data_IF_517948572657
#
_entry.id   IF_517948572657
#
_cell.length_a   1.000
_cell.length_b   1.000
_cell.length_c   1.000
_cell.angle_alpha   90.00
_cell.angle_beta   90.00
_cell.angle_gamma   90.00
#
_symmetry.space_group_name_H-M   'P 1'
#
loop_
_entity.id
_entity.type
_entity.pdbx_description
1 polymer ?
#
# COMPACT_ATOMS: atom_id res chain seq x y z
N UNK A 1 -8.21 -4.81 -9.07
CA UNK A 1 -7.30 -3.83 -9.70
C UNK A 1 -6.12 -4.62 -9.87
N UNK A 2 -5.46 -4.91 -10.46
CA UNK A 2 -4.27 -6.25 -10.86
C UNK A 2 -3.14 -5.24 -10.23
N UNK A 3 -2.48 -5.56 -8.91
CA UNK A 3 -1.07 -4.34 -8.79
C UNK A 3 0.01 -4.18 -9.51
N UNK A 4 0.67 -5.36 -10.55
CA UNK A 4 1.68 -5.79 -11.17
C UNK A 4 1.02 -5.26 -12.41
N UNK A 5 -0.19 -4.55 -13.15
CA UNK A 5 -0.74 -4.25 -13.98
C UNK A 5 0.60 -2.59 -14.13
N UNK A 6 1.29 -2.01 -13.81
CA UNK A 6 2.05 -1.10 -13.47
C UNK A 6 3.64 -1.41 -14.11
N UNK A 7 4.34 -2.72 -13.79
CA UNK A 7 5.62 -2.56 -14.23
C UNK A 7 5.52 -4.57 -14.58
N UNK A 8 6.28 -4.93 -15.83
CA UNK A 8 6.26 -6.43 -16.36
C UNK A 8 7.23 -7.35 -15.16
N UNK A 9 7.94 -6.40 -14.49
CA UNK A 9 8.45 -7.37 -13.54
C UNK A 9 8.59 -7.37 -12.47
N UNK A 10 7.19 -7.11 -11.94
CA UNK A 10 6.00 -7.04 -10.59
C UNK A 10 5.40 -8.10 -10.57
N UNK A 11 5.67 -9.13 -10.00
CA UNK A 11 4.48 -10.70 -9.85
C UNK A 11 3.39 -10.61 -8.31
N UNK A 12 2.61 -11.03 -8.73
CA UNK A 12 1.71 -10.97 -7.95
C UNK A 12 2.00 -12.51 -6.91
N UNK A 13 3.18 -12.70 -5.94
CA UNK A 13 3.28 -14.15 -5.51
C UNK A 13 2.29 -15.05 -4.86
N UNK A 14 1.38 -13.92 -3.81
CA UNK A 14 0.34 -14.55 -3.22
C UNK A 14 -0.82 -13.73 -3.19
N UNK A 15 -1.69 -14.46 -3.10
CA UNK A 15 -3.12 -13.39 -2.44
C UNK A 15 -4.24 -14.14 -1.74
N UNK A 16 -4.31 -13.19 -0.68
CA UNK A 16 -4.52 -13.97 0.90
C UNK A 16 -5.79 -12.89 0.94
N UNK A 17 -6.80 -13.65 2.04
CA UNK A 17 -7.74 -12.44 2.92
C UNK A 17 -7.50 -12.97 4.01
N UNK A 18 -7.94 -12.02 4.97
CA UNK A 18 -7.82 -11.42 6.20
C UNK A 18 -9.00 -10.77 6.71
N UNK A 19 -9.39 -10.77 7.97
CA UNK A 19 -10.44 -9.96 9.05
C UNK A 19 -10.19 -9.09 9.36
N UNK A 20 -10.76 -7.29 9.31
CA UNK A 20 -10.09 -6.56 9.83
C UNK A 20 -11.42 -6.57 11.01
N UNK A 21 -10.85 -6.41 12.51
CA UNK A 21 -12.33 -6.18 13.41
C UNK A 21 -12.51 -4.74 13.66
N UNK A 22 -14.19 -4.57 13.75
CA UNK A 22 -13.91 -3.40 13.37
C UNK A 22 -15.62 -3.67 14.26
N UNK A 23 -15.88 -2.65 15.62
CA UNK A 23 -17.02 -3.10 15.89
C UNK A 23 -17.71 -4.17 16.26
N UNK A 24 -16.90 -5.33 16.13
CA UNK A 24 -17.75 -6.50 16.50
C UNK A 24 -18.20 -7.18 15.18
N UNK A 25 -17.93 -6.34 13.76
CA UNK A 25 -17.89 -7.03 12.60
C UNK A 25 -16.63 -7.15 12.06
N UNK A 26 -16.85 -7.97 11.17
CA UNK A 26 -15.24 -8.71 10.56
C UNK A 26 -15.68 -8.57 9.26
N UNK A 27 -14.83 -7.39 8.75
CA UNK A 27 -14.90 -6.57 7.21
C UNK A 27 -13.43 -7.43 6.78
N UNK A 28 -14.08 -8.17 5.48
CA UNK A 28 -13.10 -8.98 4.63
C UNK A 28 -12.04 -7.85 4.12
N UNK A 29 -10.74 -8.41 4.56
CA UNK A 29 -9.65 -7.54 3.57
C UNK A 29 -8.93 -8.01 2.52
N UNK A 30 -8.93 -8.41 1.30
CA UNK A 30 -8.11 -9.11 0.07
C UNK A 30 -6.89 -8.39 0.41
N UNK A 31 -5.12 -9.36 0.16
CA UNK A 31 -4.14 -8.65 0.34
C UNK A 31 -3.43 -9.27 -0.79
N UNK A 32 -2.90 -8.65 -1.85
CA UNK A 32 -1.54 -8.85 -2.70
C UNK A 32 -0.22 -8.73 -2.38
N UNK A 33 0.33 -9.75 -2.24
CA UNK A 33 1.98 -9.50 -1.95
C UNK A 33 2.42 -9.78 -3.44
N UNK A 34 3.41 -8.35 -3.93
CA UNK A 34 3.69 -8.60 -4.93
C UNK A 34 5.57 -8.23 -4.83
N UNK A 35 6.14 -8.73 -5.55
CA UNK A 35 7.38 -9.31 -5.15
C UNK A 35 8.16 -8.93 -6.82
N UNK A 36 9.53 -8.31 -6.74
CA UNK A 36 10.07 -8.66 -8.01
C UNK A 36 11.15 -9.35 -7.80
N UNK A 37 11.52 -10.82 -8.98
CA UNK A 37 12.82 -11.97 -8.73
C UNK A 37 13.00 -12.18 -7.56
N UNK A 38 11.61 -12.64 -6.55
CA UNK A 38 11.56 -13.54 -5.89
C UNK A 38 11.90 -12.52 -3.91
N UNK A 39 12.05 -11.36 -4.39
CA UNK A 39 11.74 -10.16 -2.98
C UNK A 39 10.72 -9.76 -2.99
N UNK A 40 10.38 -9.51 -2.05
CA UNK A 40 9.08 -8.97 -1.74
C UNK A 40 8.90 -7.52 -1.78
N UNK A 41 8.52 -6.92 -2.47
CA UNK A 41 8.34 -5.48 -2.71
C UNK A 41 7.46 -4.50 -1.62
N UNK A 42 5.65 -4.94 -2.17
CA UNK A 42 4.75 -3.86 -1.37
C UNK A 42 4.07 -5.39 -1.38
N UNK A 43 2.87 -4.69 -0.47
CA UNK A 43 1.77 -5.51 -0.35
C UNK A 43 0.61 -4.19 -0.33
N UNK A 44 -0.79 -4.95 -1.26
CA UNK A 44 -1.61 -4.11 -1.64
C UNK A 44 -2.71 -4.66 -1.06
N UNK A 45 -3.49 -4.06 -0.25
CA UNK A 45 -4.38 -4.58 0.79
C UNK A 45 -5.85 -4.09 0.22
N UNK A 46 -7.17 -4.23 0.17
CA UNK A 46 -8.40 -3.70 -0.38
C UNK A 46 -9.52 -3.63 0.93
N UNK A 47 -10.12 -3.31 1.49
CA UNK A 47 -10.94 -3.62 2.19
C UNK A 47 -12.56 -2.57 2.26
N UNK A 48 -13.66 -2.94 2.54
CA UNK A 48 -14.83 -1.66 2.63
C UNK A 48 -14.78 -0.90 4.20
N UNK A 49 -13.50 -1.49 4.82
CA UNK A 49 -13.45 -1.06 6.73
C UNK A 49 -12.88 -0.03 6.65
N UNK A 50 -13.04 1.63 7.05
CA UNK A 50 -12.58 2.68 7.19
C UNK A 50 -11.21 2.23 8.23
N UNK A 51 -10.16 1.83 7.81
CA UNK A 51 -9.31 1.85 8.55
C UNK A 51 -8.43 2.97 9.10
N UNK A 52 -8.17 3.63 10.64
CA UNK A 52 -7.61 4.04 10.65
C UNK A 52 -6.14 4.35 11.10
N UNK A 53 -5.66 5.51 10.53
CA UNK A 53 -3.76 5.25 11.14
C UNK A 53 -3.44 5.02 12.60
N UNK A 54 -3.01 4.04 12.33
CA UNK A 54 -2.93 3.22 13.90
C UNK A 54 -1.26 3.52 14.62
N UNK A 55 -0.49 3.92 13.51
CA UNK A 55 1.04 4.49 14.32
C UNK A 55 1.87 4.60 13.12
N UNK A 56 2.95 6.21 13.00
CA UNK A 56 3.28 6.82 11.97
C UNK A 56 4.85 6.53 13.03
N UNK A 57 5.84 5.64 12.69
CA UNK A 57 6.89 5.44 12.90
C UNK A 57 7.92 6.95 13.10
N UNK A 58 8.39 7.13 14.19
CA UNK A 58 8.98 7.96 14.68
C UNK A 58 10.75 8.15 13.41
N UNK A 59 10.74 9.44 13.06
CA UNK A 59 11.14 10.24 11.91
C UNK A 59 10.99 9.46 10.73
N UNK A 60 9.57 9.52 10.51
CA UNK A 60 9.08 9.29 9.14
C UNK A 60 8.50 10.57 9.04
N UNK A 61 8.61 11.04 7.31
CA UNK A 61 8.02 12.53 6.78
C UNK A 61 6.18 11.77 6.35
N UNK A 62 5.64 12.85 5.82
CA UNK A 62 4.75 13.00 5.32
C UNK A 62 5.15 12.71 3.33
N UNK A 63 3.74 11.65 3.00
CA UNK A 63 3.68 11.36 1.79
C UNK A 63 2.41 11.67 1.21
N UNK A 64 2.54 12.38 -0.04
CA UNK A 64 1.11 12.61 -0.55
C UNK A 64 0.97 12.39 -1.93
N UNK A 65 0.18 11.88 -2.22
CA UNK A 65 -0.08 11.38 -3.98
C UNK A 65 -1.63 12.05 -4.62
N UNK A 66 -1.60 13.28 -5.54
CA UNK A 66 -3.17 13.57 -5.90
C UNK A 66 -3.37 12.97 -7.07
N UNK A 67 -4.37 12.50 -8.01
CA UNK A 67 -4.94 11.54 -9.33
C UNK A 67 -6.13 12.39 -9.63
N UNK A 68 -6.29 13.18 -10.42
CA UNK A 68 -7.91 13.23 -10.74
C UNK A 68 -8.73 13.74 -9.80
N UNK A 69 -8.83 14.07 -8.93
CA UNK A 69 -9.16 14.56 -7.86
C UNK A 69 -9.23 13.60 -6.39
N UNK A 70 -8.87 12.66 -6.49
CA UNK A 70 -8.54 11.49 -5.85
C UNK A 70 -7.28 11.29 -4.88
N UNK A 71 -7.15 11.23 -3.82
CA UNK A 71 -6.26 11.64 -3.00
C UNK A 71 -5.30 10.59 -2.03
N UNK A 72 -3.66 10.04 -2.17
CA UNK A 72 -3.25 9.14 -1.15
C UNK A 72 -2.62 10.29 -0.16
N UNK A 73 -2.64 9.21 0.97
CA UNK A 73 -2.14 9.97 1.74
C UNK A 73 -1.10 8.33 2.71
N UNK A 74 -0.04 8.94 3.28
CA UNK A 74 0.59 8.06 4.25
C UNK A 74 1.92 9.03 4.62
N UNK A 75 3.35 8.17 5.20
CA UNK A 75 4.19 8.22 5.52
C UNK A 75 5.64 7.52 4.67
N UNK A 76 6.36 7.93 4.64
CA UNK A 76 7.89 6.73 4.67
C UNK A 76 9.20 7.69 5.55
N UNK A 77 9.68 6.32 5.65
CA UNK A 77 10.96 6.26 6.77
C UNK A 77 11.03 5.07 7.30
N UNK A 78 11.77 4.72 8.40
CA UNK A 78 12.20 3.76 9.36
C UNK A 78 11.59 3.22 9.94
N UNK A 79 11.52 1.48 9.31
CA UNK A 79 10.53 0.83 10.42
C UNK A 79 10.76 0.37 11.45
N UNK A 80 12.09 0.77 12.10
CA UNK A 80 12.64 0.40 13.47
C UNK A 80 13.51 -0.99 13.39
N UNK A 81 13.65 -2.21 12.03
CA UNK A 81 14.13 -3.01 11.48
C UNK A 81 15.04 -3.18 10.38
N UNK A 82 15.84 -1.60 10.73
CA UNK A 82 16.99 -1.74 9.61
C UNK A 82 16.75 -1.53 8.30
N UNK A 83 15.31 -1.54 7.81
CA UNK A 83 14.43 -0.94 6.28
C UNK A 83 14.15 0.23 6.68
N UNK A 84 13.92 0.70 5.34
CA UNK A 84 12.77 2.36 5.64
C UNK A 84 11.34 1.64 4.49
N UNK A 85 10.54 2.11 5.12
CA UNK A 85 8.83 1.49 4.53
C UNK A 85 8.23 2.87 3.92
N UNK A 86 7.45 2.84 3.05
CA UNK A 86 6.55 3.67 2.74
C UNK A 86 5.30 3.01 2.86
N UNK A 87 4.14 4.03 3.01
CA UNK A 87 2.74 3.38 3.51
C UNK A 87 1.96 4.48 2.76
N UNK A 88 0.73 4.01 1.62
CA UNK A 88 -0.12 5.15 1.20
C UNK A 88 -1.07 4.65 0.84
N UNK A 89 -2.34 5.36 1.46
CA UNK A 89 -3.72 4.82 1.44
C UNK A 89 -4.59 5.73 1.58
N UNK A 90 -5.84 5.29 0.23
CA UNK A 90 -6.46 5.91 -0.41
C UNK A 90 -7.91 5.06 -0.02
N UNK A 91 -8.96 6.09 -0.55
CA UNK A 91 -10.51 5.39 -0.36
C UNK A 91 -10.91 5.97 -2.01
N UNK A 92 -11.97 4.76 -2.49
CA UNK A 92 -12.29 4.81 -3.91
C UNK A 92 -13.36 4.17 -3.94
N UNK A 93 -14.64 4.17 -4.19
CA UNK A 93 -15.75 3.49 -4.37
C UNK A 93 -16.14 2.69 -3.13
N UNK A 94 -16.28 3.30 -1.76
CA UNK A 94 -16.47 3.07 -0.79
C UNK A 94 -15.55 1.76 0.02
N UNK A 95 -14.29 1.42 -1.11
CA UNK A 95 -13.06 0.30 -0.97
C UNK A 95 -11.81 1.70 -0.01
N UNK A 96 -11.45 1.04 1.07
CA UNK A 96 -10.17 1.68 1.41
C UNK A 96 -9.03 0.62 0.97
N UNK A 97 -7.70 1.58 -0.08
CA UNK A 97 -6.71 0.79 -0.26
C UNK A 97 -5.50 1.19 0.59
N UNK A 98 -4.43 0.17 0.67
CA UNK A 98 -3.80 0.50 1.69
C UNK A 98 -2.14 0.00 0.88
N UNK A 99 -1.13 0.76 1.02
CA UNK A 99 0.08 0.39 -0.61
C UNK A 99 1.09 0.44 0.82
N UNK A 100 1.40 -1.00 1.05
CA UNK A 100 2.36 -1.13 2.19
C UNK A 100 4.16 -1.73 1.72
N UNK A 101 4.84 -0.34 1.34
CA UNK A 101 6.02 -1.20 1.11
C UNK A 101 7.15 -1.34 1.63
N UNK A 102 8.26 -2.23 1.70
CA UNK A 102 9.51 -2.13 2.37
C UNK A 102 10.84 -1.59 1.00
N UNK A 103 11.15 -0.77 1.38
CA UNK A 103 12.15 0.32 0.41
C UNK A 103 13.29 -0.66 0.32
N UNK A 104 13.58 -0.90 -1.14
CA UNK A 104 14.74 -1.39 -1.47
C UNK A 104 15.52 -0.25 -2.87
N UNK A 105 16.30 -1.07 -3.09
CA UNK A 105 17.53 -0.01 -4.03
C UNK A 105 16.63 -0.01 -6.03
N UNK A 106 15.65 -0.94 -6.00
CA UNK A 106 14.54 -0.93 -6.59
C UNK A 106 13.40 -1.05 -6.49
N UNK A 107 12.83 0.03 -5.52
CA UNK A 107 11.74 0.47 -4.57
C UNK A 107 11.89 1.38 -4.23
N UNK A 108 12.06 2.47 -4.50
CA UNK A 108 12.32 3.72 -3.91
C UNK A 108 10.85 4.35 -3.28
N UNK A 109 10.73 5.13 -2.71
CA UNK A 109 9.58 6.35 -2.46
C UNK A 109 8.61 6.82 -3.37
N UNK A 110 9.93 6.94 -4.20
CA UNK A 110 8.92 7.45 -5.49
C UNK A 110 8.42 6.63 -6.70
N UNK A 111 8.96 5.36 -6.37
CA UNK A 111 7.97 4.10 -7.51
C UNK A 111 6.89 3.85 -6.54
N UNK A 112 6.84 3.87 -5.26
CA UNK A 112 6.00 3.56 -4.31
C UNK A 112 4.75 4.73 -4.58
N UNK A 113 4.90 5.55 -4.95
CA UNK A 113 4.16 7.11 -5.33
C UNK A 113 3.26 7.17 -6.77
N UNK A 114 4.11 6.27 -7.78
CA UNK A 114 3.92 6.70 -9.22
C UNK A 114 3.14 5.04 -9.15
N UNK A 115 3.44 3.82 -8.44
CA UNK A 115 2.32 2.57 -8.19
C UNK A 115 1.08 3.17 -7.39
N UNK A 116 1.11 4.07 -6.49
CA UNK A 116 -0.28 3.99 -6.16
C UNK A 116 -0.78 5.69 -6.66
N UNK A 117 -0.47 6.34 -7.60
CA UNK A 117 -1.31 7.25 -8.86
C UNK A 117 -1.45 6.37 -9.82
N UNK A 118 -0.63 5.22 -10.41
CA UNK A 118 -1.23 4.61 -11.65
C UNK A 118 -2.27 3.73 -10.96
N UNK A 119 -2.15 3.09 -9.97
CA UNK A 119 -3.83 2.81 -9.07
C UNK A 119 -4.62 3.85 -8.93
N UNK A 120 -4.18 4.40 -8.29
CA UNK A 120 -6.04 5.57 -8.28
C UNK A 120 -6.47 5.95 -9.75
N UNK A 121 -5.61 6.10 -11.06
CA UNK A 121 -6.08 6.66 -12.08
C UNK A 121 -7.14 5.33 -13.09
N UNK A 122 -7.01 4.25 -12.39
CA UNK A 122 -8.06 3.13 -13.44
C UNK A 122 -9.35 3.09 -12.68
#
# INVERSE_FOLDING_TARGET
>A
MRPCAYEPELEVGNVFADALPEEGRQHPRVNFSVHREGEHGFLLSQTEATVPFLAIPLGSHRLQVEVDGRHAEGFAGPSGAGVDIAYLRWRRDGVTFELAATLRPWLTERDVQEIAAGMMAR
#
